data_IF_210339042553
#
_entry.id   IF_210339042553
#
_cell.length_a   1.000
_cell.length_b   1.000
_cell.length_c   1.000
_cell.angle_alpha   90.00
_cell.angle_beta   90.00
_cell.angle_gamma   90.00
#
_symmetry.space_group_name_H-M   'P 1'
#
loop_
_entity.id
_entity.type
_entity.pdbx_description
1 polymer ?
#
# COMPACT_ATOMS: atom_id res chain seq x y z
N UNK A 1 -30.25 -15.65 0.38
CA UNK A 1 -29.46 -14.19 0.87
C UNK A 1 -28.53 -14.85 1.94
N UNK A 2 -27.29 -14.01 1.76
CA UNK A 2 -26.20 -13.84 2.22
C UNK A 2 -26.58 -13.25 3.59
N UNK A 3 -26.25 -14.46 5.02
CA UNK A 3 -26.43 -13.70 6.48
C UNK A 3 -25.55 -12.09 6.46
N UNK A 4 -24.57 -12.33 5.73
CA UNK A 4 -23.73 -10.83 5.89
C UNK A 4 -24.65 -9.59 5.34
N UNK A 5 -25.43 -9.54 4.36
CA UNK A 5 -26.39 -8.44 3.18
C UNK A 5 -27.04 -8.07 4.47
N UNK A 6 -27.60 -9.01 5.13
CA UNK A 6 -29.12 -8.30 5.77
C UNK A 6 -28.71 -7.82 7.28
N UNK A 7 -27.55 -8.39 7.88
CA UNK A 7 -26.97 -7.70 9.12
C UNK A 7 -25.98 -6.28 8.58
N UNK A 8 -25.25 -6.03 7.10
CA UNK A 8 -25.31 -4.40 6.61
C UNK A 8 -26.55 -3.92 6.50
N UNK A 9 -27.96 -4.36 5.77
CA UNK A 9 -28.86 -3.59 5.76
C UNK A 9 -29.32 -3.46 6.73
N UNK A 10 -29.01 -4.21 8.09
CA UNK A 10 -30.05 -3.48 8.88
C UNK A 10 -28.84 -2.49 9.75
N UNK A 11 -27.19 -2.78 9.83
CA UNK A 11 -26.46 -1.71 10.54
C UNK A 11 -26.59 -0.06 9.52
N UNK A 12 -27.08 -0.33 8.03
CA UNK A 12 -27.03 1.24 6.92
C UNK A 12 -28.68 1.77 7.17
N UNK A 13 -29.57 0.98 7.95
CA UNK A 13 -30.89 1.85 8.60
C UNK A 13 -30.57 2.41 10.05
N UNK A 14 -30.21 1.76 11.79
CA UNK A 14 -29.46 1.78 12.60
C UNK A 14 -28.39 2.96 12.88
N UNK A 15 -27.75 3.17 11.67
CA UNK A 15 -26.11 3.46 11.89
C UNK A 15 -25.04 3.03 12.43
N UNK A 16 -25.14 2.12 12.75
CA UNK A 16 -24.66 0.51 13.84
C UNK A 16 -23.01 0.32 13.17
N UNK A 17 -21.94 0.40 13.84
CA UNK A 17 -21.03 0.28 13.68
C UNK A 17 -20.79 -0.82 13.72
N UNK A 18 -19.93 -1.94 12.50
CA UNK A 18 -19.74 -2.78 12.54
C UNK A 18 -18.30 -3.24 12.17
N UNK A 19 -18.18 -4.79 13.41
CA UNK A 19 -16.54 -5.42 13.13
C UNK A 19 -16.56 -5.94 11.61
N UNK A 20 -16.16 -6.52 11.00
CA UNK A 20 -15.90 -7.11 9.83
C UNK A 20 -14.33 -7.29 9.24
N UNK A 21 -14.29 -8.40 9.57
CA UNK A 21 -13.42 -9.17 9.15
C UNK A 21 -12.87 -9.48 7.45
N UNK A 22 -12.03 -8.39 6.69
CA UNK A 22 -12.04 -8.10 5.80
C UNK A 22 -10.47 -9.10 4.85
N UNK A 23 -10.90 -9.71 3.88
CA UNK A 23 -9.88 -10.75 2.68
C UNK A 23 -9.11 -9.58 1.98
N UNK A 24 -9.41 -8.37 2.22
CA UNK A 24 -9.13 -7.53 1.20
C UNK A 24 -8.32 -5.77 1.42
N UNK A 25 -7.40 -5.52 0.40
CA UNK A 25 -6.68 -4.49 0.17
C UNK A 25 -5.22 -4.90 1.24
N UNK A 26 -4.45 -3.86 1.84
CA UNK A 26 -3.47 -3.70 2.31
C UNK A 26 -3.23 -4.39 3.65
N UNK A 27 -4.40 -4.70 4.29
CA UNK A 27 -4.18 -5.50 5.85
C UNK A 27 -5.25 -6.70 5.53
N UNK A 28 -5.56 -7.58 4.42
CA UNK A 28 -6.31 -8.95 4.54
C UNK A 28 -5.96 -9.78 5.11
N UNK A 29 -7.83 -9.90 6.03
CA UNK A 29 -7.88 -11.00 7.28
C UNK A 29 -8.24 -9.99 8.32
N UNK A 30 -7.84 -8.89 8.78
CA UNK A 30 -8.07 -8.19 9.67
C UNK A 30 -9.35 -7.21 9.84
N UNK A 31 -9.56 -7.22 10.75
CA UNK A 31 -11.11 -6.89 11.49
C UNK A 31 -11.19 -5.34 11.63
N UNK A 32 -11.97 -5.02 10.84
CA UNK A 32 -12.73 -3.46 10.75
C UNK A 32 -13.41 -2.57 11.15
N UNK A 33 -13.84 -2.04 11.73
CA UNK A 33 -14.71 -1.03 11.90
C UNK A 33 -15.25 -0.37 10.59
N UNK A 34 -16.67 -0.76 10.74
CA UNK A 34 -17.01 -0.35 9.77
C UNK A 34 -18.57 0.74 9.09
N UNK A 35 -18.70 1.70 9.29
CA UNK A 35 -20.32 2.23 9.16
C UNK A 35 -20.36 2.11 7.89
N UNK A 36 -21.40 1.38 7.40
CA UNK A 36 -21.73 1.07 6.17
C UNK A 36 -22.66 2.22 5.57
N UNK A 37 -23.27 2.59 4.53
CA UNK A 37 -23.69 3.94 3.91
C UNK A 37 -24.91 2.72 2.79
N UNK A 38 -24.08 2.28 1.85
CA UNK A 38 -25.13 1.25 0.75
C UNK A 38 -24.61 0.39 0.43
N UNK A 39 -25.13 -0.21 0.05
CA UNK A 39 -24.87 -1.84 -0.59
C UNK A 39 -25.03 -1.72 -2.68
N UNK A 40 -24.57 -2.21 -2.98
CA UNK A 40 -24.59 -2.09 -4.47
C UNK A 40 -23.99 -3.23 -5.34
N UNK A 41 -24.79 -4.11 -5.50
CA UNK A 41 -24.12 -5.60 -5.66
C UNK A 41 -23.14 -5.92 -4.79
N UNK A 42 -22.21 -6.13 -5.41
CA UNK A 42 -20.97 -6.65 -4.47
C UNK A 42 -20.28 -5.26 -4.06
N UNK A 43 -20.53 -4.66 -4.01
CA UNK A 43 -19.55 -2.65 -4.09
C UNK A 43 -20.57 -2.32 -2.20
N UNK A 44 -20.01 -2.14 -1.35
CA UNK A 44 -20.35 -2.05 -0.03
C UNK A 44 -19.68 -0.86 -0.10
N UNK A 45 -20.49 0.62 0.73
CA UNK A 45 -19.42 1.62 0.43
C UNK A 45 -20.24 1.82 2.30
N UNK A 46 -18.60 2.10 2.79
CA UNK A 46 -18.58 2.41 4.09
C UNK A 46 -17.42 3.09 4.61
N UNK A 47 -17.60 4.03 5.63
CA UNK A 47 -17.05 4.55 6.38
C UNK A 47 -15.64 3.94 7.32
N UNK A 48 -14.37 3.66 6.72
CA UNK A 48 -13.95 2.61 7.68
C UNK A 48 -13.05 3.73 8.79
N UNK A 49 -13.26 3.43 9.80
CA UNK A 49 -12.63 4.18 11.09
C UNK A 49 -11.15 3.78 11.22
N UNK A 50 -10.32 2.69 10.41
CA UNK A 50 -9.24 2.54 10.65
C UNK A 50 -8.26 4.06 9.50
N UNK A 51 -9.22 4.41 8.55
CA UNK A 51 -8.43 5.48 8.04
C UNK A 51 -9.43 6.68 8.37
N UNK A 52 -10.65 7.38 8.72
CA UNK A 52 -11.89 7.67 8.76
C UNK A 52 -12.09 8.66 7.08
N UNK A 53 -12.07 7.34 6.17
CA UNK A 53 -12.61 7.74 4.86
C UNK A 53 -13.74 6.65 4.61
N UNK A 54 -14.63 7.40 3.40
CA UNK A 54 -15.81 6.46 3.16
C UNK A 54 -15.02 5.66 1.60
N UNK A 55 -14.41 4.37 1.70
CA UNK A 55 -14.06 3.52 1.18
C UNK A 55 -15.14 2.60 0.27
N UNK A 56 -14.73 1.52 -1.38
CA UNK A 56 -15.28 0.85 -1.74
C UNK A 56 -14.57 -0.29 -0.90
N UNK A 57 -15.76 -1.22 -0.81
CA UNK A 57 -15.26 -3.02 -0.11
C UNK A 57 -16.26 -3.65 -0.76
N UNK A 58 -15.72 -4.87 -0.98
CA UNK A 58 -16.16 -6.12 -1.87
C UNK A 58 -17.26 -6.84 -0.89
N UNK A 59 -17.95 -7.60 -0.84
CA UNK A 59 -18.88 -8.24 -0.08
C UNK A 59 -18.64 -9.36 0.13
N UNK A 60 -18.15 -9.91 -1.03
CA UNK A 60 -17.32 -11.40 -1.47
C UNK A 60 -16.07 -11.35 -0.56
N UNK A 61 -15.60 -10.52 0.03
CA UNK A 61 -14.25 -10.48 1.13
C UNK A 61 -14.50 -10.29 2.07
N UNK A 62 -15.84 -9.97 2.70
CA UNK A 62 -16.41 -9.61 4.19
C UNK A 62 -16.68 -11.24 4.64
N UNK A 63 -16.21 -11.30 5.96
CA UNK A 63 -16.71 -12.00 7.25
C UNK A 63 -17.21 -11.38 8.54
N UNK A 64 -18.29 -11.49 8.79
CA UNK A 64 -19.01 -10.74 10.04
C UNK A 64 -18.00 -11.79 11.40
N UNK A 65 -17.60 -10.64 11.98
CA UNK A 65 -16.90 -11.11 13.40
C UNK A 65 -17.32 -9.61 14.39
N UNK A 66 -18.99 -10.04 14.82
CA UNK A 66 -19.62 -9.06 15.88
C UNK A 66 -18.85 -9.22 17.30
N UNK A 67 -18.40 -10.65 17.68
CA UNK A 67 -17.55 -10.44 19.33
C UNK A 67 -16.34 -10.00 19.11
N UNK A 68 -15.76 -9.98 18.06
CA UNK A 68 -13.92 -9.33 17.64
C UNK A 68 -13.76 -8.18 18.05
N UNK A 69 -12.35 -7.47 18.93
CA UNK A 69 -12.02 -6.73 19.06
C UNK A 69 -11.39 -5.79 17.31
N UNK A 70 -11.14 -4.91 17.34
CA UNK A 70 -10.42 -4.10 16.00
C UNK A 70 -9.59 -4.27 16.03
N UNK A 71 -8.64 -5.25 15.01
CA UNK A 71 -7.12 -5.66 14.79
C UNK A 71 -6.16 -5.20 13.36
N UNK A 72 -7.45 -3.71 13.06
CA UNK A 72 -6.50 -3.25 11.89
C UNK A 72 -5.39 -2.16 12.77
N UNK A 73 -4.34 -2.42 11.62
CA UNK A 73 -3.41 -0.91 12.06
C UNK A 73 -4.05 0.18 11.37
N UNK A 74 -4.73 1.52 12.45
CA UNK A 74 -4.86 2.57 11.95
C UNK A 74 -3.74 3.26 10.99
N UNK A 75 -4.00 3.64 9.85
CA UNK A 75 -3.25 4.11 8.94
C UNK A 75 -2.85 5.40 9.36
N UNK A 76 -1.33 4.91 9.84
CA UNK A 76 -0.43 6.54 10.27
C UNK A 76 -1.03 7.62 8.90
N UNK A 77 -1.55 8.12 9.23
CA UNK A 77 -1.77 9.60 8.35
C UNK A 77 -0.66 10.45 8.70
N UNK A 78 0.65 10.14 7.94
CA UNK A 78 1.88 10.91 7.79
C UNK A 78 1.33 12.45 7.22
N UNK A 79 1.82 13.29 7.97
CA UNK A 79 1.69 14.64 7.33
C UNK A 79 2.58 14.47 5.63
N UNK A 80 1.98 14.72 4.53
CA UNK A 80 2.46 14.81 3.40
C UNK A 80 3.83 15.10 3.64
N UNK A 81 4.66 14.53 3.39
CA UNK A 81 6.32 14.85 3.03
C UNK A 81 6.41 16.17 2.07
N UNK A 82 7.79 16.85 2.03
CA UNK A 82 8.28 17.79 1.18
C UNK A 82 8.66 16.93 0.14
N UNK A 83 9.62 16.22 0.30
CA UNK A 83 10.67 15.29 -0.44
C UNK A 83 11.09 13.96 -0.22
N UNK A 84 11.49 13.02 -0.81
CA UNK A 84 11.64 11.82 -0.60
C UNK A 84 12.75 11.52 1.29
N UNK A 85 13.65 12.64 1.48
CA UNK A 85 14.55 12.29 2.53
C UNK A 85 14.09 12.58 3.35
N UNK A 86 12.77 13.88 3.82
CA UNK A 86 12.15 14.01 4.83
C UNK A 86 11.30 12.91 5.23
N UNK A 87 10.53 12.01 4.03
CA UNK A 87 9.69 11.30 4.29
C UNK A 87 10.33 9.84 4.75
N UNK A 88 11.59 9.44 4.48
CA UNK A 88 12.51 8.08 4.85
C UNK A 88 13.37 9.20 6.09
N UNK A 89 13.33 10.05 6.30
CA UNK A 89 14.50 10.32 7.76
C UNK A 89 13.54 9.27 9.03
N UNK A 90 12.65 9.45 9.55
CA UNK A 90 11.84 8.15 10.79
C UNK A 90 12.46 7.04 10.05
N UNK A 91 12.20 6.14 9.34
CA UNK A 91 12.23 4.90 8.88
C UNK A 91 13.86 4.74 9.14
N UNK A 92 14.86 5.36 8.54
CA UNK A 92 16.26 5.12 7.93
C UNK A 92 17.14 4.22 8.96
N UNK A 93 17.17 4.45 10.28
CA UNK A 93 17.83 3.65 11.17
C UNK A 93 17.07 2.30 10.96
N UNK A 94 15.83 2.19 10.81
CA UNK A 94 15.24 0.78 11.18
C UNK A 94 15.58 -0.12 9.73
N UNK A 95 15.59 0.68 9.50
CA UNK A 95 15.49 0.12 7.66
C UNK A 95 17.57 -0.48 7.73
N UNK A 96 18.51 0.56 8.20
CA UNK A 96 19.85 -0.32 8.15
C UNK A 96 19.69 -1.24 9.44
N UNK A 97 18.87 -1.33 10.63
CA UNK A 97 19.21 -2.17 11.57
C UNK A 97 18.71 -3.38 11.02
N UNK A 98 18.10 -3.58 10.13
CA UNK A 98 17.65 -4.97 9.73
C UNK A 98 18.50 -5.28 8.31
N UNK A 99 19.76 -4.69 8.33
CA UNK A 99 20.71 -5.41 7.59
C UNK A 99 20.88 -4.88 5.77
N UNK A 100 19.75 -3.86 6.13
CA UNK A 100 20.02 -3.74 4.41
C UNK A 100 20.77 -2.17 3.95
N UNK A 101 20.90 -2.44 3.19
CA UNK A 101 21.88 -1.08 2.87
C UNK A 101 20.48 -0.29 1.81
N UNK A 102 19.86 0.75 2.68
CA UNK A 102 19.74 2.49 1.80
C UNK A 102 19.84 3.13 1.04
N UNK A 103 19.99 3.13 -0.44
CA UNK A 103 20.52 4.07 -1.13
C UNK A 103 19.08 5.36 -1.84
N UNK A 104 19.81 6.44 -1.57
CA UNK A 104 18.70 7.39 -1.78
C UNK A 104 18.79 8.57 -2.88
N UNK A 105 18.24 8.91 -3.37
CA UNK A 105 18.14 10.00 -4.76
C UNK A 105 17.29 11.15 -4.18
N UNK A 106 17.12 12.16 -4.90
CA UNK A 106 15.95 13.13 -4.76
C UNK A 106 14.38 12.55 -5.68
N UNK A 107 14.83 11.50 -6.52
CA UNK A 107 13.83 10.93 -6.99
C UNK A 107 13.26 9.70 -6.45
N UNK A 108 13.96 9.02 -6.14
CA UNK A 108 13.97 7.28 -5.97
C UNK A 108 14.76 6.79 -4.68
N UNK A 109 14.34 5.90 -3.97
CA UNK A 109 15.01 4.82 -3.52
C UNK A 109 15.05 3.41 -2.95
N UNK A 110 15.91 2.80 -2.90
CA UNK A 110 15.91 1.22 -3.15
C UNK A 110 16.68 0.81 -1.69
N UNK A 111 16.42 -0.22 -1.23
CA UNK A 111 17.07 -1.09 -0.36
C UNK A 111 17.67 -2.19 -1.14
N UNK A 112 18.92 -2.42 -0.52
CA UNK A 112 19.32 -3.54 -1.44
C UNK A 112 20.23 -4.30 -0.26
N UNK A 113 20.43 -5.61 -0.91
CA UNK A 113 21.11 -6.59 0.12
C UNK A 113 22.69 -6.40 -0.26
N UNK A 114 23.66 -6.86 -0.01
CA UNK A 114 25.04 -6.92 0.06
C UNK A 114 25.41 -8.47 -0.42
N UNK A 115 26.18 -8.73 -1.16
CA UNK A 115 26.95 -9.71 -1.39
C UNK A 115 27.99 -10.17 -0.23
N UNK A 116 28.21 -11.14 -0.33
CA UNK A 116 29.47 -11.78 0.90
C UNK A 116 30.78 -10.75 0.73
N UNK A 117 31.45 -10.51 -0.38
CA UNK A 117 32.26 -9.77 -0.60
C UNK A 117 31.81 -8.25 0.00
N UNK A 118 30.78 -8.13 0.73
CA UNK A 118 30.01 -6.36 1.35
C UNK A 118 29.60 -5.18 0.14
N UNK A 119 29.67 -6.32 -1.75
CA UNK A 119 29.23 -5.27 -2.63
C UNK A 119 27.78 -5.23 -2.82
N UNK A 120 27.29 -3.92 -2.55
CA UNK A 120 25.75 -3.74 -3.31
C UNK A 120 25.46 -4.83 -4.54
N UNK A 121 24.10 -4.98 -4.45
CA UNK A 121 23.59 -5.96 -5.22
C UNK A 121 23.02 -4.77 -6.64
N UNK A 122 22.85 -5.00 -7.70
CA UNK A 122 22.83 -4.09 -8.74
C UNK A 122 21.13 -3.63 -8.77
N UNK A 123 20.55 -4.78 -8.37
CA UNK A 123 18.65 -4.30 -8.74
C UNK A 123 18.30 -4.24 -6.51
N UNK A 124 17.65 -3.24 -7.22
CA UNK A 124 16.81 -3.30 -5.39
C UNK A 124 16.00 -4.49 -5.13
N UNK A 125 16.00 -4.98 -3.85
CA UNK A 125 14.90 -6.27 -3.49
C UNK A 125 13.74 -5.10 -3.04
N UNK A 126 13.81 -3.72 -2.78
CA UNK A 126 12.40 -3.04 -2.65
C UNK A 126 12.57 -1.87 -2.78
N UNK A 127 12.22 -0.81 -4.04
CA UNK A 127 12.49 0.10 -4.50
C UNK A 127 11.22 1.11 -5.05
N UNK A 128 11.33 2.04 -4.45
CA UNK A 128 10.14 3.69 -4.70
C UNK A 128 10.88 4.35 -5.86
N UNK A 129 9.82 4.91 -6.34
CA UNK A 129 10.17 5.77 -7.78
C UNK A 129 9.43 6.91 -8.00
N UNK A 130 9.64 7.84 -8.27
CA UNK A 130 8.42 9.52 -8.60
C UNK A 130 8.79 9.13 -10.31
N UNK A 131 7.43 9.28 -10.96
CA UNK A 131 7.36 9.23 -12.35
C UNK A 131 6.25 10.38 -12.67
N UNK A 132 7.18 11.26 -13.11
CA UNK A 132 5.90 12.25 -13.52
C UNK A 132 5.09 11.71 -14.74
N UNK A 133 5.35 10.72 -15.43
CA UNK A 133 4.55 10.82 -16.40
C UNK A 133 4.25 9.32 -16.44
N UNK A 134 3.08 8.95 -17.19
CA UNK A 134 2.86 7.50 -17.37
C UNK A 134 2.32 7.61 -18.73
N UNK A 135 2.83 6.39 -19.41
CA UNK A 135 2.18 5.93 -20.90
C UNK A 135 0.33 6.15 -21.28
N UNK A 136 0.27 6.81 -22.30
CA UNK A 136 -1.45 6.52 -22.09
C UNK A 136 -1.73 5.97 -23.66
N UNK A 137 -0.65 5.86 -25.02
CA UNK A 137 -1.09 5.56 -25.94
C UNK A 137 0.31 5.80 -27.04
N UNK A 138 0.46 4.82 -28.19
CA UNK A 138 1.15 4.76 -28.90
C UNK A 138 0.44 5.19 -30.48
N UNK A 139 0.92 6.57 -30.97
CA UNK A 139 0.50 6.83 -31.77
C UNK A 139 1.41 6.97 -33.19
N UNK A 140 0.89 7.50 -34.50
CA UNK A 140 2.74 7.42 -35.50
C UNK A 140 2.46 8.82 -35.46
N UNK A 141 4.09 8.97 -36.11
CA UNK A 141 4.49 10.21 -36.33
C UNK A 141 4.48 10.73 -38.33
N UNK A 142 4.35 11.90 -38.08
CA UNK A 142 4.05 12.30 -40.04
C UNK A 142 4.44 11.12 -40.76
N UNK A 143 5.74 10.77 -40.29
CA UNK A 143 6.60 9.90 -41.10
C UNK A 143 6.45 8.25 -41.36
N UNK A 144 5.55 7.93 -40.32
CA UNK A 144 5.14 6.75 -39.83
C UNK A 144 5.54 5.78 -38.86
N UNK A 145 6.43 6.75 -38.14
CA UNK A 145 7.32 5.97 -37.10
C UNK A 145 6.35 5.49 -35.70
N UNK A 146 6.08 4.90 -34.89
CA UNK A 146 5.81 4.89 -33.74
C UNK A 146 6.42 5.64 -33.29
N UNK A 147 5.30 6.48 -32.07
CA UNK A 147 5.39 7.02 -31.28
C UNK A 147 4.64 7.13 -29.57
N UNK A 148 5.42 6.98 -28.33
CA UNK A 148 4.58 7.12 -27.21
C UNK A 148 3.83 8.28 -27.01
N UNK A 149 2.80 8.16 -26.40
CA UNK A 149 2.34 9.37 -26.09
C UNK A 149 1.90 9.66 -25.12
N UNK A 150 2.79 10.19 -24.02
CA UNK A 150 2.77 10.59 -22.48
C UNK A 150 2.14 11.52 -21.75
N UNK A 151 1.63 11.02 -20.17
CA UNK A 151 0.79 11.47 -20.12
C UNK A 151 0.83 12.02 -18.43
N UNK A 152 0.67 13.25 -17.57
CA UNK A 152 0.97 13.30 -16.30
C UNK A 152 0.12 12.05 -15.44
N UNK A 153 0.96 11.66 -14.71
CA UNK A 153 0.49 10.50 -13.45
C UNK A 153 -0.31 10.81 -12.52
N UNK A 154 -1.59 10.16 -12.74
CA UNK A 154 -2.27 10.51 -11.22
C UNK A 154 -1.54 9.72 -9.96
N UNK A 155 -0.75 8.90 -10.26
CA UNK A 155 -0.22 8.48 -9.05
C UNK A 155 1.46 8.16 -9.30
N UNK A 156 1.89 9.32 -9.00
CA UNK A 156 3.21 9.32 -9.99
C UNK A 156 4.64 8.34 -9.03
N UNK A 157 4.20 8.29 -7.52
CA UNK A 157 4.36 7.47 -6.92
C UNK A 157 5.12 5.69 -6.72
N UNK A 158 5.47 5.44 -7.46
CA UNK A 158 5.70 3.89 -7.81
C UNK A 158 6.73 3.43 -6.84
N UNK A 159 6.00 2.10 -6.39
CA UNK A 159 6.75 0.99 -5.22
C UNK A 159 6.81 -0.26 -5.68
N UNK A 160 7.84 -0.68 -6.30
CA UNK A 160 7.93 -2.12 -6.46
C UNK A 160 9.18 -2.83 -5.34
N UNK A 161 8.55 -3.79 -5.85
CA UNK A 161 8.96 -5.51 -4.64
C UNK A 161 9.15 -6.48 -5.34
N UNK A 162 10.82 -7.02 -5.62
CA UNK A 162 11.26 -8.37 -6.08
C UNK A 162 10.35 -9.18 -6.64
N UNK A 163 9.26 -9.79 -5.58
CA UNK A 163 8.15 -10.51 -5.64
C UNK A 163 6.76 -10.42 -5.52
N UNK A 164 6.59 -9.05 -5.66
CA UNK A 164 4.98 -8.88 -5.47
C UNK A 164 4.67 -7.64 -6.24
N UNK A 165 3.44 -8.32 -6.80
CA UNK A 165 2.75 -6.66 -7.90
C UNK A 165 3.31 -5.42 -7.20
N UNK A 166 3.89 -4.85 -8.23
CA UNK A 166 4.08 -3.12 -7.95
C UNK A 166 2.68 -2.42 -7.79
N UNK A 167 3.04 -1.23 -6.81
CA UNK A 167 1.81 -0.59 -6.59
C UNK A 167 2.45 0.97 -6.94
N UNK A 168 1.12 1.57 -7.27
CA UNK A 168 1.39 3.22 -7.81
C UNK A 168 0.42 4.10 -6.41
N UNK A 169 1.18 5.25 -6.49
CA UNK A 169 0.28 6.17 -4.98
C UNK A 169 -0.24 7.64 -5.48
N UNK A 170 -0.64 7.89 -5.02
CA UNK A 170 -1.19 9.75 -5.44
C UNK A 170 -0.18 10.59 -4.23
N UNK A 171 -0.13 9.95 -3.20
CA UNK A 171 0.89 10.68 -1.96
C UNK A 171 2.01 9.83 -1.92
N UNK A 172 3.38 10.74 -1.27
CA UNK A 172 4.49 10.40 -1.09
C UNK A 172 4.09 9.54 0.52
N UNK A 173 3.52 10.61 1.20
CA UNK A 173 3.91 9.37 2.69
C UNK A 173 2.82 8.11 2.80
N UNK A 174 1.75 8.20 1.59
CA UNK A 174 1.45 6.36 1.22
C UNK A 174 2.61 5.21 1.03
N UNK A 175 2.82 6.15 -0.12
CA UNK A 175 4.00 5.03 -0.82
C UNK A 175 5.43 4.89 -0.08
N UNK A 176 5.53 6.29 0.88
CA UNK A 176 6.95 5.61 1.68
C UNK A 176 6.21 4.54 2.84
N UNK A 177 5.11 4.59 3.29
CA UNK A 177 4.78 3.54 4.40
C UNK A 177 4.61 1.95 3.38
N UNK A 178 4.00 1.76 2.07
CA UNK A 178 4.43 1.09 1.84
C UNK A 178 5.70 0.11 1.08
N UNK A 179 7.04 0.96 1.24
CA UNK A 179 7.97 0.61 1.04
C UNK A 179 8.82 0.29 1.90
N UNK A 180 8.50 0.97 3.22
CA UNK A 180 9.04 0.69 4.46
C UNK A 180 8.30 -0.70 5.26
N UNK A 181 6.91 -1.17 4.79
CA UNK A 181 6.32 -2.45 4.89
C UNK A 181 6.88 -3.34 3.90
N UNK A 182 7.00 -3.09 2.84
CA UNK A 182 7.90 -4.40 2.31
C UNK A 182 9.36 -4.59 2.13
N UNK A 183 9.67 -3.16 2.96
CA UNK A 183 11.25 -3.70 3.26
C UNK A 183 11.25 -4.60 4.39
N UNK A 184 10.57 -4.42 5.38
CA UNK A 184 10.21 -5.26 6.70
C UNK A 184 10.20 -6.90 6.12
N UNK A 185 9.22 -7.12 5.96
CA UNK A 185 8.35 -8.09 5.10
C UNK A 185 9.97 -8.87 4.42
N UNK A 186 10.17 -8.20 3.40
CA UNK A 186 11.25 -8.94 2.91
C UNK A 186 12.65 -9.36 3.62
N UNK A 187 13.12 -8.24 4.51
CA UNK A 187 13.90 -8.59 5.59
C UNK A 187 13.66 -9.73 6.04
N UNK A 188 12.28 -9.78 6.83
CA UNK A 188 12.20 -11.01 7.75
C UNK A 188 12.00 -12.09 6.20
N UNK A 189 11.50 -12.24 5.49
CA UNK A 189 11.54 -13.36 4.63
C UNK A 189 12.85 -14.18 3.82
N UNK A 190 13.68 -13.27 4.57
CA UNK A 190 15.34 -13.09 4.05
C UNK A 190 16.11 -13.65 5.35
N UNK A 191 15.25 -13.52 6.52
CA UNK A 191 15.88 -13.77 7.82
C UNK A 191 17.14 -13.20 8.04
N UNK A 192 16.91 -11.34 7.56
CA UNK A 192 18.07 -10.51 8.05
C UNK A 192 17.89 -10.40 9.36
N UNK A 193 16.47 -10.43 9.40
CA UNK A 193 16.60 -9.57 11.19
C UNK A 193 17.32 -10.57 11.99
N UNK A 194 18.31 -10.51 12.95
CA UNK A 194 18.41 -11.24 13.92
C UNK A 194 17.24 -10.78 15.26
N UNK A 195 16.37 -12.22 15.40
CA UNK A 195 15.71 -12.20 16.56
C UNK A 195 17.02 -12.34 17.79
N UNK A 196 16.74 -10.90 18.32
CA UNK A 196 17.31 -11.03 19.92
C UNK A 196 16.44 -11.62 20.67
N UNK A 197 16.79 -12.65 21.11
CA UNK A 197 15.86 -13.79 22.29
C UNK A 197 16.33 -12.51 23.35
#
# INVERSE_FOLDING_TARGET
MDEIEDVLLEAIKTGEVLNIKYNGGSQPGLIRQLSPQSINGDDVRARCFATNLVKNFKLSKMELNLDSNPSYIVDLVLPEPKDLQEALDPFILNIEKTGWALVTSENEAGVYRKFKNGKLRKTPDVFIQYNEYSYDYSDFDINGNEIEVMKPSSRPWYVSHKTKTASSFKKLSSAILKFYDNAQEEAERLGLIELTL
#
